data_IF_747319978647
#
_entry.id   IF_747319978647
#
_cell.length_a   1.000
_cell.length_b   1.000
_cell.length_c   1.000
_cell.angle_alpha   90.00
_cell.angle_beta   90.00
_cell.angle_gamma   90.00
#
_symmetry.space_group_name_H-M   'P 1'
#
loop_
_entity.id
_entity.type
_entity.pdbx_description
1 polymer ?
#
# COMPACT_ATOMS: atom_id res chain seq x y z
N UNK A 1 5.31 9.98 16.81
CA UNK A 1 5.40 9.33 15.16
C UNK A 1 3.68 8.59 15.17
N UNK A 2 2.97 9.47 13.86
CA UNK A 2 1.75 9.42 14.09
C UNK A 2 1.12 8.50 12.99
N UNK A 3 1.91 7.71 12.26
CA UNK A 3 1.44 7.47 11.10
C UNK A 3 2.27 5.93 11.10
N UNK A 4 1.99 4.96 11.17
CA UNK A 4 2.40 3.58 11.12
C UNK A 4 1.62 2.35 9.63
N UNK A 5 2.74 1.26 9.33
CA UNK A 5 2.11 0.71 8.34
C UNK A 5 2.96 -0.70 8.22
N UNK A 6 2.69 -1.29 7.78
CA UNK A 6 2.82 -2.72 6.87
C UNK A 6 2.75 -3.26 6.04
N UNK A 7 3.11 -4.44 5.74
CA UNK A 7 2.88 -4.85 4.49
C UNK A 7 2.54 -6.81 4.09
N UNK A 8 1.90 -6.98 3.72
CA UNK A 8 1.73 -9.01 3.21
C UNK A 8 2.01 -8.70 2.23
N UNK A 9 2.92 -9.37 1.42
CA UNK A 9 3.51 -9.91 0.09
C UNK A 9 2.32 -10.68 -0.55
N UNK A 10 1.45 -11.57 0.15
CA UNK A 10 1.09 -12.43 -0.31
C UNK A 10 1.38 -13.86 -1.01
N UNK A 11 1.03 -14.70 -1.52
CA UNK A 11 1.34 -15.90 -1.89
C UNK A 11 1.08 -16.01 -3.69
N UNK A 12 2.12 -16.95 -4.53
CA UNK A 12 2.00 -17.04 -5.54
C UNK A 12 0.51 -17.89 -6.03
N UNK A 13 -0.04 -18.39 -5.11
CA UNK A 13 -1.16 -19.46 -5.49
C UNK A 13 -2.30 -18.52 -5.26
N UNK A 14 -2.34 -17.34 -4.87
CA UNK A 14 -3.47 -16.33 -5.23
C UNK A 14 -3.18 -15.41 -5.67
N UNK A 15 -2.77 -15.61 -6.94
CA UNK A 15 -3.31 -13.98 -7.87
C UNK A 15 -4.09 -12.75 -7.38
N UNK A 16 -3.37 -11.81 -7.43
CA UNK A 16 -3.08 -10.12 -6.90
C UNK A 16 -3.35 -10.15 -5.04
N UNK A 17 -3.04 -11.70 -4.76
CA UNK A 17 -2.67 -11.10 -3.48
C UNK A 17 -1.65 -10.50 -2.73
N UNK A 18 -2.21 -9.96 -1.41
CA UNK A 18 -0.76 -8.81 -0.86
C UNK A 18 -1.70 -7.48 -1.00
N UNK A 19 -0.91 -6.70 0.45
CA UNK A 19 -1.47 -5.14 0.47
C UNK A 19 -0.77 -4.91 1.67
N UNK A 20 -0.73 -3.38 1.06
CA UNK A 20 -0.05 -2.55 2.51
C UNK A 20 -1.07 -2.11 2.87
N UNK A 21 -0.62 -1.79 4.27
CA UNK A 21 -1.75 -0.88 5.11
C UNK A 21 -1.05 0.36 5.75
N UNK A 22 -1.96 1.30 5.80
CA UNK A 22 -1.47 1.91 6.48
C UNK A 22 -2.32 2.74 7.50
N UNK A 23 -2.38 3.51 8.91
CA UNK A 23 -2.96 4.01 9.85
C UNK A 23 -2.54 5.07 10.18
N UNK A 24 -2.87 6.38 9.71
CA UNK A 24 -2.69 7.71 10.58
C UNK A 24 -3.62 8.47 11.51
N UNK A 25 -3.11 8.58 12.95
CA UNK A 25 -4.22 9.35 14.17
C UNK A 25 -3.86 10.60 13.56
N UNK A 26 -3.02 11.29 13.13
CA UNK A 26 -3.05 12.64 12.96
C UNK A 26 -3.08 13.34 11.92
N UNK A 27 -2.11 13.95 11.21
CA UNK A 27 -2.18 14.56 9.87
C UNK A 27 -1.95 13.08 8.70
N UNK A 28 -2.15 13.88 7.35
CA UNK A 28 -1.61 12.81 6.23
C UNK A 28 -0.28 12.25 6.85
N UNK A 29 -0.58 11.09 6.55
CA UNK A 29 0.24 9.99 6.83
C UNK A 29 1.13 8.79 5.22
N UNK A 30 2.43 9.11 5.47
CA UNK A 30 3.03 7.86 4.38
C UNK A 30 3.72 7.22 5.06
N UNK A 31 4.19 6.23 4.27
CA UNK A 31 5.25 5.05 4.40
C UNK A 31 6.09 4.48 2.92
N UNK A 32 7.29 4.59 3.00
CA UNK A 32 7.51 3.93 1.81
C UNK A 32 8.16 2.63 2.80
N UNK A 33 7.67 0.97 1.77
CA UNK A 33 7.57 0.14 2.42
C UNK A 33 7.62 -0.86 1.12
N UNK A 34 8.71 -1.72 2.24
CA UNK A 34 8.26 -3.15 1.14
C UNK A 34 7.36 -4.17 0.88
N UNK A 35 6.77 -3.89 -0.13
CA UNK A 35 5.73 -5.12 -0.49
C UNK A 35 6.24 -6.67 -1.04
N UNK A 36 7.21 -6.71 -1.36
CA UNK A 36 8.34 -7.31 -2.53
C UNK A 36 8.16 -7.68 -4.00
N UNK A 37 9.31 -7.73 -4.01
CA UNK A 37 10.02 -8.25 -5.74
C UNK A 37 8.47 -8.76 -6.69
N UNK A 38 8.14 -9.39 -6.38
CA UNK A 38 6.85 -9.86 -6.93
C UNK A 38 5.82 -8.96 -7.38
N UNK A 39 5.60 -7.68 -6.66
CA UNK A 39 5.22 -6.58 -7.24
C UNK A 39 5.23 -5.61 -7.97
N UNK A 40 6.66 -5.64 -8.47
CA UNK A 40 7.69 -4.63 -9.06
C UNK A 40 6.80 -4.53 -10.31
N UNK A 41 6.35 -3.16 -10.50
CA UNK A 41 5.82 -2.68 -12.06
C UNK A 41 4.42 -2.71 -11.61
N UNK A 42 3.70 -3.31 -10.90
CA UNK A 42 2.30 -3.93 -10.61
C UNK A 42 1.93 -1.90 -9.85
N UNK A 43 0.41 -2.03 -10.18
CA UNK A 43 0.14 -0.67 -9.68
C UNK A 43 -1.31 -0.93 -8.68
N UNK A 44 -1.02 -0.31 -7.70
CA UNK A 44 -1.89 -0.76 -6.09
C UNK A 44 -2.89 0.66 -6.22
N UNK A 45 -4.01 0.44 -5.84
CA UNK A 45 -4.91 1.44 -5.49
C UNK A 45 -5.35 1.10 -3.52
N UNK A 46 -6.14 2.11 -3.16
CA UNK A 46 -6.99 2.27 -1.86
C UNK A 46 -8.15 1.24 -2.36
N UNK A 47 -8.31 0.01 -1.40
CA UNK A 47 -9.47 -0.60 -1.45
C UNK A 47 -10.21 0.01 -0.47
N UNK A 48 -10.63 0.86 0.38
CA UNK A 48 -11.21 1.56 1.12
C UNK A 48 -12.17 3.05 0.31
N UNK A 49 -11.01 3.07 -1.14
CA UNK A 49 -12.00 4.50 -1.46
C UNK A 49 -11.56 5.54 -1.10
N UNK A 50 -10.93 6.00 -0.16
CA UNK A 50 -10.63 7.38 0.57
C UNK A 50 -9.93 8.11 -0.07
N UNK A 51 -8.81 7.27 -1.17
CA UNK A 51 -7.81 7.72 -2.25
C UNK A 51 -8.19 7.43 -3.46
N UNK A 52 -7.94 8.18 -4.75
CA UNK A 52 -8.58 7.87 -6.05
C UNK A 52 -6.81 8.05 -6.66
N UNK A 53 -5.93 8.11 -5.85
CA UNK A 53 -4.34 7.92 -6.29
C UNK A 53 -4.36 6.31 -6.86
N UNK A 54 -3.14 6.27 -7.76
CA UNK A 54 -2.54 5.28 -8.00
C UNK A 54 -1.06 4.79 -7.63
N UNK A 55 -0.36 4.37 -7.49
CA UNK A 55 0.57 4.03 -6.65
C UNK A 55 1.31 2.62 -7.77
N UNK A 56 2.79 3.36 -8.22
CA UNK A 56 3.29 2.01 -8.90
C UNK A 56 4.31 1.48 -7.68
N UNK A 57 4.14 -0.03 -7.88
CA UNK A 57 5.74 -0.24 -7.05
C UNK A 57 7.03 -0.08 -8.11
N UNK A 58 7.99 -0.15 -7.36
CA UNK A 58 9.50 -0.19 -8.15
C UNK A 58 9.93 -1.41 -8.37
N UNK A 59 11.27 -1.30 -8.82
CA UNK A 59 11.58 -3.03 -9.46
C UNK A 59 12.07 -3.50 -7.91
N UNK A 60 12.34 -2.92 -7.02
CA UNK A 60 13.09 -3.26 -6.35
C UNK A 60 11.61 -3.85 -5.37
N UNK A 61 10.87 -3.81 -5.04
CA UNK A 61 9.01 -4.54 -4.34
C UNK A 61 8.80 -3.22 -3.37
N UNK A 62 9.67 -1.71 -3.75
CA UNK A 62 9.24 -1.06 -2.69
C UNK A 62 8.23 -0.06 -3.40
N UNK A 63 7.62 0.62 -2.27
CA UNK A 63 6.59 1.90 -3.08
C UNK A 63 6.40 3.00 -1.42
N UNK A 64 6.34 4.02 -2.16
CA UNK A 64 5.63 5.14 -1.06
C UNK A 64 3.73 4.78 -1.23
N UNK A 65 2.99 4.44 0.12
CA UNK A 65 2.15 4.50 0.45
C UNK A 65 1.52 5.79 0.97
N UNK A 66 -0.04 6.00 0.97
CA UNK A 66 -0.02 7.23 1.62
C UNK A 66 -1.57 6.52 2.22
N UNK A 67 -1.81 7.69 3.51
CA UNK A 67 -2.92 7.32 4.47
C UNK A 67 -3.91 8.74 4.29
N UNK A 68 -4.76 9.18 4.47
CA UNK A 68 -5.60 10.54 4.42
C UNK A 68 -5.19 10.84 6.37
N UNK A 69 -4.88 11.83 6.69
CA UNK A 69 -5.34 12.10 8.06
C UNK A 69 -6.67 11.36 8.71
N UNK A 70 -5.94 11.02 10.30
CA UNK A 70 -7.25 10.21 11.14
C UNK A 70 -7.92 9.19 10.17
N UNK A 71 -7.14 8.45 9.67
CA UNK A 71 -7.72 7.47 8.78
C UNK A 71 -6.94 6.18 8.70
N UNK A 72 -7.65 5.35 7.80
CA UNK A 72 -6.88 4.26 7.56
C UNK A 72 -6.77 3.87 5.71
N UNK A 73 -6.04 3.92 5.29
CA UNK A 73 -5.93 3.10 4.02
C UNK A 73 -5.42 1.21 3.91
N UNK A 74 -5.93 0.96 2.88
CA UNK A 74 -5.82 -0.40 2.72
C UNK A 74 -5.44 -0.74 1.14
N UNK A 75 -4.27 -0.88 0.51
CA UNK A 75 -3.64 -0.80 -0.61
C UNK A 75 -3.37 -2.48 -0.97
N UNK A 76 -3.80 -2.36 -2.59
CA UNK A 76 -4.11 -3.66 -3.35
C UNK A 76 -4.06 -3.44 -4.38
N UNK A 77 -3.27 -4.56 -5.02
CA UNK A 77 -3.34 -5.18 -6.66
C UNK A 77 -4.35 -4.55 -7.72
N UNK A 78 -3.98 -3.13 -8.10
CA UNK A 78 -5.49 -2.68 -9.23
C UNK A 78 -5.40 -3.85 -10.31
N UNK A 79 -7.04 -4.49 -10.46
CA UNK A 79 -7.62 -5.24 -11.68
C UNK A 79 -7.81 -4.54 -12.91
#
# INVERSE_FOLDING_TARGET
>A
PNCIGWTREGTDENQHSGCAVLLSNGDEGFKHMEIGKRHAGKVFRDYLQKRSEEITVDENGWAEFLCPPGSLSVWVEKQ
#
